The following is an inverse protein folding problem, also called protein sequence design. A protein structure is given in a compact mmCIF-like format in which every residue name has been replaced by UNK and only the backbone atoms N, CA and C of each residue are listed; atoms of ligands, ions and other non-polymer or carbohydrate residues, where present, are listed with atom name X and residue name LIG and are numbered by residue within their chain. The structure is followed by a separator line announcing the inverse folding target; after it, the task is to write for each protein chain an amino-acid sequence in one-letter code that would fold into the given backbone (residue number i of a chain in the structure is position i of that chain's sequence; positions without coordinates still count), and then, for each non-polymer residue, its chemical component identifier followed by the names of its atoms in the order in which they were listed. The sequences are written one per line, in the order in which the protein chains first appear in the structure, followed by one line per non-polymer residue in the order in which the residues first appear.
data_IF_887254812238
#
_entry.id   IF_887254812238
#
_cell.length_a   1.000
_cell.length_b   1.000
_cell.length_c   1.000
_cell.angle_alpha   90.00
_cell.angle_beta   90.00
_cell.angle_gamma   90.00
#
_symmetry.space_group_name_H-M   'P 1'
#
loop_
_entity.id
_entity.type
_entity.pdbx_description
1 polymer ?
#
# COMPACT_ATOMS: atom_id res chain seq x y z
N UNK A 1 14.92 -3.70 9.47
CA UNK A 1 13.72 -3.72 8.51
C UNK A 1 12.03 -4.08 8.46
N UNK A 2 11.65 -4.68 9.40
CA UNK A 2 10.50 -5.20 9.31
C UNK A 2 9.43 -3.34 10.02
N UNK A 3 10.12 -3.07 10.89
CA UNK A 3 9.56 -2.11 11.49
C UNK A 3 9.83 -0.61 10.65
N UNK A 4 11.25 -0.57 10.03
CA UNK A 4 10.87 0.35 9.16
C UNK A 4 9.65 0.72 7.70
N UNK A 5 9.48 -1.22 6.87
CA UNK A 5 8.77 -1.25 6.22
C UNK A 5 7.15 -1.02 7.19
N UNK A 6 6.96 -1.27 8.08
CA UNK A 6 5.75 -0.74 9.21
C UNK A 6 5.41 0.58 9.17
N UNK A 7 6.56 1.12 9.54
CA UNK A 7 6.25 2.72 9.40
C UNK A 7 6.24 3.35 7.67
N UNK A 8 6.60 2.85 7.16
CA UNK A 8 6.36 3.13 5.27
C UNK A 8 4.79 3.02 5.01
N UNK A 9 4.17 1.79 5.75
CA UNK A 9 2.76 1.25 5.19
C UNK A 9 1.97 2.26 6.40
N UNK A 10 2.27 2.76 7.53
CA UNK A 10 1.38 3.50 8.42
C UNK A 10 1.44 4.77 7.96
N UNK A 11 3.05 5.13 7.36
CA UNK A 11 2.72 6.28 6.76
C UNK A 11 1.76 6.73 5.29
N UNK A 12 1.74 5.80 4.28
CA UNK A 12 0.67 5.37 3.65
C UNK A 12 -0.65 5.49 3.94
N UNK A 13 -0.64 4.50 4.74
CA UNK A 13 -1.90 4.72 5.44
C UNK A 13 -2.66 6.04 5.87
N UNK A 14 -1.86 6.50 6.83
CA UNK A 14 -1.98 8.12 6.74
C UNK A 14 -2.58 8.90 5.55
N UNK A 15 -1.55 9.19 4.69
CA UNK A 15 -1.95 9.92 3.15
C UNK A 15 -3.46 9.36 2.58
N UNK A 16 -3.57 7.70 2.68
CA UNK A 16 -4.46 7.77 1.67
C UNK A 16 -5.85 7.45 2.48
N UNK A 17 -6.24 7.19 3.42
CA UNK A 17 -7.66 7.51 4.46
C UNK A 17 -8.51 8.85 4.27
N UNK A 18 -7.90 10.10 3.92
CA UNK A 18 -8.64 10.91 3.43
C UNK A 18 -9.23 10.75 2.55
N UNK A 19 -8.84 10.57 1.81
CA UNK A 19 -9.74 10.03 0.10
C UNK A 19 -10.28 8.79 0.18
N UNK A 20 -9.86 7.71 0.84
CA UNK A 20 -10.69 6.60 0.91
C UNK A 20 -12.04 7.00 1.43
N UNK A 21 -12.02 8.15 2.73
CA UNK A 21 -12.97 8.58 3.22
C UNK A 21 -13.95 8.96 2.36
N UNK A 22 -13.56 9.46 1.67
CA UNK A 22 -14.37 10.84 0.53
C UNK A 22 -14.83 9.64 -0.74
N UNK A 23 -14.84 8.34 -0.08
CA UNK A 23 -15.22 7.66 -1.35
C UNK A 23 -14.30 7.89 -2.68
N UNK A 24 -12.98 7.78 -2.73
CA UNK A 24 -12.58 7.76 -4.16
C UNK A 24 -12.28 6.25 -4.36
N UNK A 25 -12.32 5.85 -5.18
CA UNK A 25 -12.33 4.37 -5.25
C UNK A 25 -10.66 3.57 -5.57
N UNK A 26 -9.57 4.62 -6.02
CA UNK A 26 -8.65 4.35 -6.05
C UNK A 26 -7.85 4.13 -4.81
N UNK A 27 -8.24 4.96 -3.91
CA UNK A 27 -7.65 4.96 -2.55
C UNK A 27 -8.30 4.14 -1.67
N UNK A 28 -9.79 3.69 -1.80
CA UNK A 28 -10.23 2.91 -1.14
C UNK A 28 -9.62 1.33 -1.46
N UNK A 29 -9.10 0.95 -2.68
CA UNK A 29 -8.28 -0.23 -3.28
C UNK A 29 -6.86 0.09 -2.57
N UNK A 30 -6.08 1.16 -2.61
CA UNK A 30 -5.12 1.16 -1.77
C UNK A 30 -4.93 1.00 -0.54
N UNK A 31 -6.32 1.08 -0.08
CA UNK A 31 -6.15 1.10 1.62
C UNK A 31 -6.01 0.16 1.51
N UNK A 32 -7.33 -1.11 1.27
CA UNK A 32 -7.65 -2.57 1.74
C UNK A 32 -6.02 -3.15 1.58
N UNK A 33 -5.31 -3.01 0.42
CA UNK A 33 -3.65 -3.32 -0.08
C UNK A 33 -3.15 -2.82 0.91
N UNK A 34 -2.91 -1.75 1.85
CA UNK A 34 -1.92 -1.37 2.78
C UNK A 34 -2.52 -2.20 3.97
N UNK A 35 -3.30 -2.52 4.12
CA UNK A 35 -3.86 -3.27 5.67
C UNK A 35 -3.42 -4.54 5.40
N UNK A 36 -4.08 -5.22 4.58
CA UNK A 36 -3.60 -6.75 4.14
C UNK A 36 -2.03 -6.48 4.55
N UNK A 37 -0.71 -5.82 4.02
CA UNK A 37 0.76 -5.46 4.17
C UNK A 37 0.62 -5.22 5.34
N UNK A 38 -0.02 -4.41 6.24
CA UNK A 38 0.60 -4.26 7.79
C UNK A 38 0.32 -5.64 8.54
N UNK A 39 -0.78 -6.01 8.48
CA UNK A 39 -1.13 -7.76 9.01
C UNK A 39 -0.16 -8.48 8.59
N UNK A 40 0.38 -8.81 7.63
CA UNK A 40 1.39 -9.58 7.23
C UNK A 40 2.44 -9.13 7.52
N UNK A 41 3.03 -7.99 7.76
CA UNK A 41 4.46 -7.54 8.40
C UNK A 41 4.47 -7.57 9.81
N UNK A 42 3.19 -7.76 10.43
CA UNK A 42 2.89 -7.87 11.92
C UNK A 42 2.45 -9.40 12.45
N UNK A 43 2.17 -9.97 11.33
CA UNK A 43 2.73 -11.86 11.65
C UNK A 43 1.36 -11.88 12.19
N UNK A 44 0.53 -10.93 11.64
CA UNK A 44 -0.69 -11.40 12.47
C UNK A 44 -1.66 -13.03 11.25
N UNK A 45 -2.56 -13.79 12.02
CA UNK A 45 -3.51 -14.56 11.11
C UNK A 45 -4.29 -13.87 10.04
N UNK A 46 -4.42 -14.25 9.27
CA UNK A 46 -5.26 -13.80 7.82
C UNK A 46 -5.38 -14.39 6.63
N UNK A 47 -6.52 -14.11 6.27
CA UNK A 47 -6.68 -14.70 4.61
C UNK A 47 -5.44 -14.66 3.72
N UNK A 48 -5.37 -15.55 2.70
CA UNK A 48 -4.39 -15.00 1.06
C UNK A 48 -4.55 -14.33 1.02
N UNK A 49 -3.61 -13.58 -0.05
CA UNK A 49 -3.40 -12.16 0.07
C UNK A 49 -4.62 -11.93 -1.26
N UNK A 50 -5.18 -10.92 -1.24
CA UNK A 50 -6.46 -10.11 -2.32
C UNK A 50 -6.01 -10.24 -3.34
N UNK A 51 -5.14 -11.47 -4.14
CA UNK A 51 -4.28 -11.59 -5.71
C UNK A 51 -3.06 -10.66 -5.52
N UNK A 52 -2.74 -10.61 -7.04
CA UNK A 52 -1.33 -9.90 -6.94
C UNK A 52 -1.71 -8.54 -6.03
N UNK A 53 -0.55 -7.66 -5.41
CA UNK A 53 -1.16 -6.28 -5.22
C UNK A 53 -0.51 -5.39 -6.49
N UNK A 54 -1.50 -4.80 -6.43
CA UNK A 54 -1.70 -3.65 -7.32
C UNK A 54 -1.58 -2.32 -7.27
N UNK A 55 -1.54 -1.78 -6.08
CA UNK A 55 -1.49 -0.22 -5.55
C UNK A 55 -0.86 0.25 -5.69
N UNK A 56 0.53 0.07 -6.37
CA UNK A 56 1.66 0.54 -6.70
C UNK A 56 1.13 1.23 -8.17
N UNK A 57 0.73 0.44 -9.05
CA UNK A 57 0.23 0.80 -10.55
C UNK A 57 -1.14 1.74 -10.39
N UNK A 58 -1.89 1.45 -8.89
CA UNK A 58 -2.86 2.53 -9.02
C UNK A 58 -2.27 3.75 -8.65
N UNK A 59 -1.48 3.80 -7.90
CA UNK A 59 -0.54 4.82 -7.17
C UNK A 59 -0.07 5.93 -8.29
N UNK A 60 0.79 5.45 -8.72
CA UNK A 60 1.35 5.97 -10.32
C UNK A 60 0.00 6.43 -11.22
N UNK A 61 -0.93 6.45 -11.77
CA UNK A 61 -1.79 6.61 -12.35
C UNK A 61 -2.49 7.78 -11.47
N UNK A 62 -3.23 7.67 -10.15
CA UNK A 62 -4.17 8.66 -9.90
C UNK A 62 -3.14 9.58 -8.59
N UNK A 63 -1.90 9.30 -8.54
CA UNK A 63 -1.38 10.46 -7.84
C UNK A 63 -0.46 11.13 -8.30
N UNK A 64 0.68 10.50 -9.53
CA UNK A 64 1.65 10.81 -10.34
C UNK A 64 1.10 11.44 -11.89
N UNK A 65 0.49 10.78 -12.56
CA UNK A 65 -0.08 10.89 -13.67
C UNK A 65 -1.10 11.55 -13.67
N UNK A 66 -2.07 11.61 -13.14
CA UNK A 66 -3.27 12.01 -13.17
C UNK A 66 -3.18 13.30 -12.00
N UNK A 67 -2.58 12.97 -10.90
CA UNK A 67 -2.55 13.93 -9.63
C UNK A 67 -1.25 14.76 -9.08
N UNK A 68 -0.96 14.92 -8.35
CA UNK A 68 0.22 16.27 -7.82
C UNK A 68 1.14 15.26 -6.87
N UNK A 69 1.10 14.18 -6.18
CA UNK A 69 1.74 13.71 -5.62
C UNK A 69 2.41 12.84 -5.36
N UNK A 70 3.28 12.60 -6.18
CA UNK A 70 4.26 11.51 -6.80
C UNK A 70 4.87 11.06 -5.83
N UNK A 71 5.24 11.82 -4.25
CA UNK A 71 5.82 11.27 -3.73
C UNK A 71 4.86 10.03 -2.64
N UNK A 72 3.50 10.21 -2.89
CA UNK A 72 2.68 9.77 -2.51
C UNK A 72 2.87 8.02 -3.13
N UNK A 73 2.57 8.68 -4.42
CA UNK A 73 2.77 7.40 -5.36
C UNK A 73 4.24 6.47 -5.79
N UNK A 74 4.89 7.17 -5.13
CA UNK A 74 6.57 6.74 -4.81
C UNK A 74 6.60 5.43 -3.47
N UNK A 75 6.33 6.01 -2.66
CA UNK A 75 5.93 5.64 -1.31
C UNK A 75 5.13 4.33 -1.28
N UNK A 76 4.03 4.27 -2.00
CA UNK A 76 2.93 3.09 -2.46
C UNK A 76 3.55 1.85 -2.98
N UNK A 77 3.98 2.43 -3.83
CA UNK A 77 5.07 1.72 -5.07
C UNK A 77 5.89 1.00 -4.22
N UNK A 78 7.01 1.50 -3.41
CA UNK A 78 7.69 1.00 -2.85
C UNK A 78 7.73 0.29 -1.81
N UNK A 79 6.45 0.42 -1.29
CA UNK A 79 5.99 -0.60 0.10
C UNK A 79 5.70 -2.11 -0.33
N UNK A 80 4.86 -2.03 -1.89
CA UNK A 80 4.73 -2.62 -2.29
C UNK A 80 5.87 -3.76 -2.86
N UNK A 81 6.83 -3.23 -3.73
CA UNK A 81 7.61 -3.63 -3.67
C UNK A 81 8.80 -4.41 -2.89
N UNK A 82 8.93 -4.26 -1.20
CA UNK A 82 9.46 -4.43 -0.56
C UNK A 82 8.56 -5.76 0.24
N UNK A 83 7.01 -5.20 0.35
CA UNK A 83 6.13 -6.85 0.48
C UNK A 83 6.17 -7.84 -0.17
N UNK A 84 6.65 -8.00 -1.59
CA UNK A 84 6.48 -8.54 -2.47
C UNK A 84 7.76 -9.49 -2.66
N UNK A 85 8.67 -8.45 -2.24
CA UNK A 85 10.13 -9.42 -2.00
C UNK A 85 10.08 -10.19 -0.79
N UNK A 86 9.29 -10.18 0.48
CA UNK A 86 9.56 -10.59 1.60
C UNK A 86 8.57 -11.94 1.27
N UNK A 87 7.39 -12.02 0.33
CA UNK A 87 6.30 -13.13 0.03
C UNK A 87 7.30 -14.25 -0.47
N UNK A 88 8.25 -13.52 -2.01
CA UNK A 88 8.58 -14.61 -2.33
C UNK A 88 10.02 -14.92 -1.67
N UNK A 89 10.29 -14.70 -0.60
CA UNK A 89 11.22 -15.29 0.31
C UNK A 89 10.79 -16.32 1.29
N UNK A 90 9.42 -16.53 1.33
CA UNK A 90 8.91 -17.43 2.50
C UNK A 90 8.51 -18.86 1.31
#
# INVERSE_FOLDING_TARGET
MDEELLRKIDTALAEIRPMAAQAFAPAVSIERQLLWCRHFVLGVPQEDPPGPLSMGLIAVREFDMYGDRPELAALVNEVQRLVQAKIGLR
#
